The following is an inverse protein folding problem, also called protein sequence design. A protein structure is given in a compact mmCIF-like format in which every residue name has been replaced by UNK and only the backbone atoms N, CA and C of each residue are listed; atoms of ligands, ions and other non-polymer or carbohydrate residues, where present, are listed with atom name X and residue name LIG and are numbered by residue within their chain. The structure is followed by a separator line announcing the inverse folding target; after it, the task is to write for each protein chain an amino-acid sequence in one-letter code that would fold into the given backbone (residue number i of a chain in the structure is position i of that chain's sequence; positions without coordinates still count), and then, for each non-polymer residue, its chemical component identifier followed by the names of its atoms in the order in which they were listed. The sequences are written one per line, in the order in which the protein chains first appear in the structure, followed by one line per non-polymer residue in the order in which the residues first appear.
data_IF_832556313345
#
_entry.id   IF_832556313345
#
_cell.length_a   1.000
_cell.length_b   1.000
_cell.length_c   1.000
_cell.angle_alpha   90.00
_cell.angle_beta   90.00
_cell.angle_gamma   90.00
#
_symmetry.space_group_name_H-M   'P 1'
#
loop_
_entity.id
_entity.type
_entity.pdbx_description
1 polymer ?
#
# COMPACT_ATOMS: atom_id res chain seq x y z
N UNK A 1 -9.10 -14.57 -6.01
CA UNK A 1 -9.55 -13.62 -5.04
C UNK A 1 -10.85 -12.65 -4.85
N UNK A 2 -11.54 -12.07 -3.95
CA UNK A 2 -12.60 -11.13 -4.04
C UNK A 2 -12.03 -10.18 -4.44
N UNK A 3 -12.72 -9.33 -4.67
CA UNK A 3 -11.98 -7.96 -5.26
C UNK A 3 -13.74 -7.30 -5.30
N UNK A 4 -13.36 -5.85 -4.87
CA UNK A 4 -14.51 -4.56 -4.96
C UNK A 4 -14.23 -3.50 -5.65
N UNK A 5 -14.53 -3.19 -6.71
CA UNK A 5 -14.18 -2.26 -8.19
C UNK A 5 -14.95 -0.58 -7.77
N UNK A 6 -14.19 0.39 -7.34
CA UNK A 6 -14.68 2.36 -7.78
C UNK A 6 -14.11 2.44 -8.93
N UNK A 7 -15.68 2.65 -9.87
CA UNK A 7 -15.29 3.45 -10.86
C UNK A 7 -15.53 4.97 -11.17
N UNK A 8 -15.19 5.96 -11.92
CA UNK A 8 -15.31 7.37 -11.48
C UNK A 8 -16.49 7.75 -11.85
N UNK A 9 -17.10 8.79 -11.47
CA UNK A 9 -18.63 9.49 -11.83
C UNK A 9 -18.26 9.54 -13.38
N UNK A 10 -19.29 9.32 -14.22
CA UNK A 10 -19.20 9.46 -15.24
C UNK A 10 -18.08 8.37 -16.45
N UNK A 11 -18.01 7.41 -16.08
CA UNK A 11 -17.23 6.32 -16.16
C UNK A 11 -18.22 5.48 -17.44
N UNK A 12 -18.94 5.80 -17.30
CA UNK A 12 -19.87 4.54 -18.36
C UNK A 12 -20.05 5.55 -19.74
N UNK A 13 -20.30 7.18 -19.69
CA UNK A 13 -20.47 7.84 -20.19
C UNK A 13 -19.16 8.42 -21.12
N UNK A 14 -18.10 8.46 -20.53
CA UNK A 14 -16.72 9.11 -21.22
C UNK A 14 -16.47 7.93 -22.02
N UNK A 15 -14.57 8.03 -22.32
CA UNK A 15 -13.77 7.03 -23.16
C UNK A 15 -12.25 7.48 -22.58
N UNK A 16 -12.16 8.47 -21.74
CA UNK A 16 -11.11 8.73 -20.94
C UNK A 16 -10.22 7.48 -20.23
N UNK A 17 -9.12 7.53 -19.98
CA UNK A 17 -8.23 6.58 -19.22
C UNK A 17 -7.81 6.75 -17.91
N UNK A 18 -8.06 6.05 -17.04
CA UNK A 18 -7.73 6.75 -15.17
C UNK A 18 -6.78 5.73 -14.75
N UNK A 19 -5.88 6.38 -14.09
CA UNK A 19 -5.06 5.74 -13.29
C UNK A 19 -5.53 4.80 -12.28
N UNK A 20 -4.99 3.87 -11.45
CA UNK A 20 -5.55 2.85 -11.08
C UNK A 20 -5.15 2.72 -9.21
N UNK A 21 -5.50 2.59 -8.38
CA UNK A 21 -5.23 2.14 -7.13
C UNK A 21 -5.44 0.79 -6.74
N UNK A 22 -4.85 -0.28 -6.35
CA UNK A 22 -5.07 -1.02 -5.81
C UNK A 22 -4.96 -1.04 -4.71
N UNK A 23 -5.45 -1.86 -3.77
CA UNK A 23 -5.77 -1.76 -2.25
C UNK A 23 -5.62 -3.31 -1.87
N UNK A 24 -4.66 -3.38 -0.90
CA UNK A 24 -3.94 -4.68 -0.19
C UNK A 24 -5.47 -5.17 1.48
N UNK A 25 -6.26 -5.98 0.89
CA UNK A 25 -7.20 -5.81 1.88
C UNK A 25 -8.74 -5.39 1.44
N UNK A 26 -9.51 -5.45 1.94
CA UNK A 26 -11.07 -5.03 2.25
C UNK A 26 -11.13 -3.38 3.35
N UNK A 27 -11.44 -2.20 2.67
CA UNK A 27 -11.22 -0.78 2.92
C UNK A 27 -12.60 -0.45 2.85
N UNK A 28 -12.85 0.45 4.04
CA UNK A 28 -14.61 1.47 3.97
C UNK A 28 -14.62 2.04 2.52
N UNK A 29 -14.55 1.89 1.61
CA UNK A 29 -14.32 2.37 0.47
C UNK A 29 -15.60 3.64 0.26
N UNK A 30 -17.00 3.29 0.47
CA UNK A 30 -17.90 4.08 0.62
C UNK A 30 -17.81 5.67 1.65
N UNK A 31 -17.19 5.18 2.53
CA UNK A 31 -16.67 6.37 4.07
C UNK A 31 -15.40 7.44 2.92
N UNK A 32 -14.42 6.54 2.62
CA UNK A 32 -13.21 7.17 1.74
C UNK A 32 -13.89 8.29 0.31
N UNK A 33 -14.77 7.68 -0.06
CA UNK A 33 -15.01 8.16 -1.59
C UNK A 33 -16.07 9.10 -0.82
N UNK A 34 -16.88 9.62 0.09
CA UNK A 34 -17.87 10.45 0.82
C UNK A 34 -16.93 11.68 1.54
N UNK A 35 -15.66 11.35 2.21
CA UNK A 35 -14.49 12.33 2.11
C UNK A 35 -13.90 13.01 1.28
N UNK A 36 -13.45 12.33 0.30
CA UNK A 36 -13.61 12.92 -1.05
C UNK A 36 -14.22 14.03 -1.70
N UNK A 37 -14.59 13.39 -1.87
CA UNK A 37 -16.60 14.22 -2.68
C UNK A 37 -16.62 15.90 -1.49
N UNK A 38 -16.76 15.38 -0.34
CA UNK A 38 -17.17 16.68 1.16
C UNK A 38 -16.04 18.00 1.17
N UNK A 39 -14.35 16.66 0.62
CA UNK A 39 -13.16 17.92 0.46
C UNK A 39 -13.00 18.69 -1.32
N UNK A 40 -13.96 18.49 -1.95
CA UNK A 40 -14.18 18.76 -3.29
C UNK A 40 -13.11 18.01 -4.46
N UNK A 41 -12.46 16.83 -3.65
CA UNK A 41 -11.76 16.30 -4.56
C UNK A 41 -12.62 15.34 -5.58
N UNK A 42 -12.05 15.41 -6.69
CA UNK A 42 -12.56 14.09 -8.20
C UNK A 42 -12.30 13.27 -8.00
N UNK A 43 -12.17 12.02 -8.24
CA UNK A 43 -11.95 10.82 -7.82
C UNK A 43 -12.18 10.07 -9.34
N UNK A 44 -10.83 11.00 -10.37
CA UNK A 44 -10.93 10.67 -11.81
C UNK A 44 -9.66 9.42 -11.35
N UNK A 45 -10.07 8.33 -10.83
CA UNK A 45 -9.18 6.96 -10.91
C UNK A 45 -9.84 5.86 -10.61
N UNK A 46 -9.42 4.62 -10.78
CA UNK A 46 -10.39 3.77 -10.52
C UNK A 46 -9.48 3.12 -9.16
N UNK A 47 -10.45 2.15 -8.05
CA UNK A 47 -9.91 1.47 -7.36
C UNK A 47 -10.28 0.35 -7.38
N UNK A 48 -9.73 -0.45 -6.98
CA UNK A 48 -9.51 -1.95 -6.82
C UNK A 48 -8.97 -2.19 -5.34
N UNK A 49 -9.90 -2.73 -4.55
CA UNK A 49 -9.72 -3.48 -3.34
C UNK A 49 -9.69 -5.14 -3.40
N UNK A 50 -8.64 -5.71 -2.83
CA UNK A 50 -8.22 -6.97 -3.04
C UNK A 50 -8.10 -7.88 -2.06
N UNK A 51 -9.04 -8.49 -1.74
CA UNK A 51 -8.90 -9.25 -0.06
C UNK A 51 -8.05 -10.37 -0.25
N UNK A 52 -7.13 -10.69 0.43
CA UNK A 52 -6.39 -12.03 0.23
C UNK A 52 -7.08 -13.09 1.23
N UNK A 53 -6.67 -14.13 0.89
CA UNK A 53 -7.49 -15.94 1.58
C UNK A 53 -6.96 -15.25 2.66
N UNK A 54 -5.78 -15.06 3.06
CA UNK A 54 -5.59 -15.26 4.39
C UNK A 54 -4.34 -14.04 4.76
N UNK A 55 -5.43 -13.18 5.71
CA UNK A 55 -4.21 -12.04 5.82
C UNK A 55 -3.33 -11.77 6.41
N UNK A 56 -3.07 -12.92 7.42
CA UNK A 56 -1.64 -12.90 7.52
C UNK A 56 -0.52 -13.55 7.16
N UNK A 57 -0.59 -15.09 6.04
CA UNK A 57 -0.25 -15.41 5.36
C UNK A 57 -0.09 -14.78 3.90
N UNK A 58 -0.92 -13.97 3.63
CA UNK A 58 -0.87 -13.61 1.90
C UNK A 58 -0.25 -12.21 2.21
N UNK A 59 -0.16 -11.46 3.15
CA UNK A 59 0.82 -9.95 3.08
C UNK A 59 1.92 -10.04 4.83
N UNK A 60 2.81 -11.28 4.36
CA UNK A 60 3.85 -11.33 5.29
C UNK A 60 4.83 -11.98 4.23
N UNK A 61 5.95 -11.48 3.98
CA UNK A 61 6.92 -11.68 2.76
C UNK A 61 7.27 -13.01 2.99
N UNK A 62 7.70 -13.75 4.79
CA UNK A 62 8.49 -15.31 4.82
C UNK A 62 7.76 -15.30 5.62
N UNK A 63 7.95 -16.36 6.87
CA UNK A 63 7.37 -17.17 7.99
C UNK A 63 7.89 -16.46 9.20
N UNK A 64 7.20 -16.51 9.94
CA UNK A 64 7.64 -15.65 10.95
C UNK A 64 7.26 -15.96 12.32
N UNK A 65 7.76 -16.04 13.79
CA UNK A 65 6.72 -16.01 14.74
C UNK A 65 5.23 -15.80 14.90
N UNK A 66 3.60 -16.31 15.47
CA UNK A 66 2.87 -15.86 15.34
C UNK A 66 2.82 -14.47 16.27
N UNK A 67 2.19 -13.56 16.16
CA UNK A 67 1.87 -12.19 16.09
C UNK A 67 1.03 -12.34 17.71
N UNK A 68 0.41 -13.00 18.28
CA UNK A 68 0.13 -13.28 19.21
C UNK A 68 0.31 -15.06 19.78
N UNK A 69 0.41 -15.02 20.94
CA UNK A 69 0.28 -16.64 21.51
C UNK A 69 -1.28 -17.11 20.73
N UNK A 70 -2.09 -16.75 20.65
CA UNK A 70 -3.43 -17.64 20.11
C UNK A 70 -3.77 -17.85 18.58
N UNK A 71 -2.75 -17.06 17.86
CA UNK A 71 -3.12 -16.93 16.60
C UNK A 71 -1.84 -17.93 15.72
N UNK A 72 -1.82 -18.43 14.69
CA UNK A 72 -1.20 -19.21 13.93
C UNK A 72 0.14 -18.71 13.67
N UNK A 73 1.39 -19.22 13.16
CA UNK A 73 2.14 -18.20 12.72
C UNK A 73 1.96 -18.23 10.81
N UNK A 74 2.20 -16.76 10.60
CA UNK A 74 2.27 -16.40 9.18
C UNK A 74 3.05 -17.06 8.37
N UNK A 75 2.96 -17.98 7.24
CA UNK A 75 3.45 -18.91 5.97
C UNK A 75 3.85 -17.99 5.19
N UNK A 76 4.13 -16.75 5.03
CA UNK A 76 4.87 -16.16 3.77
C UNK A 76 4.77 -16.24 2.67
N UNK A 77 3.37 -15.99 2.28
CA UNK A 77 2.95 -16.19 0.93
C UNK A 77 2.85 -14.39 0.48
N UNK A 78 3.37 -13.56 0.52
CA UNK A 78 3.03 -12.19 -0.34
C UNK A 78 3.98 -12.68 -1.70
N UNK A 79 4.82 -13.22 -1.87
CA UNK A 79 4.94 -13.31 -3.07
C UNK A 79 4.09 -14.32 -4.12
N UNK A 80 3.39 -15.44 -3.93
CA UNK A 80 2.30 -15.92 -4.63
C UNK A 80 0.76 -14.90 -4.85
N UNK A 81 0.78 -13.59 -3.74
CA UNK A 81 0.11 -13.05 -3.54
C UNK A 81 -0.22 -12.07 -4.58
N UNK A 82 1.19 -11.06 -4.56
CA UNK A 82 1.89 -10.03 -5.27
C UNK A 82 2.20 -10.62 -6.54
N UNK A 83 2.85 -12.35 -7.37
CA UNK A 83 2.30 -12.62 -8.88
C UNK A 83 1.39 -12.39 -9.19
N UNK A 84 0.07 -12.95 -8.12
CA UNK A 84 -1.76 -12.75 -8.58
C UNK A 84 -1.67 -11.64 -9.34
N UNK A 85 -1.45 -10.67 -8.17
CA UNK A 85 -1.73 -9.24 -8.54
C UNK A 85 -1.29 -8.45 -9.93
N UNK A 86 -0.26 -8.50 -10.44
CA UNK A 86 0.46 -8.34 -10.79
C UNK A 86 0.29 -9.07 -12.27
N UNK A 87 0.18 -10.04 -12.10
CA UNK A 87 0.18 -11.23 -13.44
C UNK A 87 -0.80 -11.40 -14.25
N UNK A 88 -2.08 -11.36 -13.39
CA UNK A 88 -3.45 -11.90 -13.55
C UNK A 88 -4.53 -10.94 -12.80
N UNK A 89 -4.27 -10.46 -12.51
CA UNK A 89 -5.41 -9.09 -11.90
C UNK A 89 -5.05 -8.00 -12.65
N UNK A 90 -4.19 -7.09 -12.59
CA UNK A 90 -3.56 -6.26 -13.60
C UNK A 90 -3.72 -6.24 -14.78
N UNK A 91 -3.44 -7.13 -15.19
CA UNK A 91 -3.66 -7.29 -16.74
C UNK A 91 -5.00 -8.05 -17.33
N UNK A 92 -6.08 -8.48 -16.29
CA UNK A 92 -7.46 -8.38 -16.64
C UNK A 92 -8.29 -7.06 -16.80
N UNK A 93 -7.40 -6.07 -15.25
CA UNK A 93 -8.09 -4.69 -15.37
C UNK A 93 -7.51 -4.00 -16.55
N UNK A 94 -6.32 -3.84 -17.32
CA UNK A 94 -6.24 -3.20 -18.26
C UNK A 94 -7.15 -4.08 -19.67
N UNK A 95 -7.20 -5.33 -19.66
CA UNK A 95 -7.99 -5.47 -20.41
C UNK A 95 -9.30 -5.11 -20.87
N UNK A 96 -10.23 -5.27 -19.55
CA UNK A 96 -11.34 -4.96 -19.51
C UNK A 96 -12.17 -3.45 -19.28
N UNK A 97 -11.24 -2.51 -18.47
CA UNK A 97 -11.40 -1.18 -18.15
C UNK A 97 -10.72 -0.20 -18.51
N UNK A 98 -11.05 0.67 -18.65
CA UNK A 98 -10.03 1.86 -19.44
C UNK A 98 -9.21 2.61 -18.26
N UNK A 99 -8.22 1.30 -18.40
CA UNK A 99 -7.01 2.36 -17.52
C UNK A 99 -6.08 2.66 -17.70
N UNK A 100 -4.75 3.59 -17.21
CA UNK A 100 -4.11 3.94 -17.98
C UNK A 100 -2.78 2.96 -17.04
N UNK A 101 -1.92 2.20 -18.01
CA UNK A 101 -1.49 0.52 -17.78
C UNK A 101 0.06 0.98 -17.26
N UNK A 102 0.92 2.11 -17.30
CA UNK A 102 2.18 2.24 -17.04
C UNK A 102 2.48 1.94 -15.56
N UNK A 103 3.54 2.14 -14.95
CA UNK A 103 3.47 1.64 -13.86
C UNK A 103 3.33 3.37 -13.10
N UNK A 104 3.50 4.29 -13.56
CA UNK A 104 3.47 5.13 -12.62
C UNK A 104 2.24 6.17 -12.45
N UNK A 105 0.80 5.46 -13.50
CA UNK A 105 -0.66 5.59 -12.94
C UNK A 105 -0.95 4.43 -12.21
N UNK A 106 -0.01 3.52 -11.71
CA UNK A 106 0.12 2.01 -11.12
C UNK A 106 0.21 2.40 -9.86
N UNK A 107 -0.98 2.30 -8.52
CA UNK A 107 -0.53 2.74 -7.15
C UNK A 107 -1.02 1.26 -6.97
N UNK A 108 -0.36 1.09 -5.26
CA UNK A 108 -0.60 -0.34 -4.82
C UNK A 108 -0.50 0.59 -3.52
N UNK A 109 -1.21 0.48 -2.94
CA UNK A 109 -1.81 0.57 -1.34
C UNK A 109 -2.39 -0.31 -0.69
N UNK A 110 -1.70 -0.03 0.95
CA UNK A 110 -2.40 -0.74 2.08
C UNK A 110 -2.17 -0.56 3.39
N UNK A 111 -2.81 -1.17 4.26
CA UNK A 111 -2.85 -0.96 5.75
C UNK A 111 -2.44 -2.00 6.59
N UNK A 112 -1.32 -1.71 7.89
CA UNK A 112 -1.21 -2.43 8.61
C UNK A 112 -0.35 -4.12 7.66
N UNK A 113 -0.64 -5.23 7.75
CA UNK A 113 0.05 -5.95 6.80
C UNK A 113 -0.23 -5.50 4.77
N UNK A 114 -1.19 -5.24 5.18
CA UNK A 114 -1.36 -4.82 3.47
C UNK A 114 0.21 -3.62 3.47
N UNK A 115 0.22 -2.80 4.38
CA UNK A 115 0.86 -1.53 3.93
C UNK A 115 2.29 -2.47 3.68
N UNK A 116 2.54 -3.11 4.91
CA UNK A 116 4.20 -4.45 4.48
C UNK A 116 4.34 -4.45 3.29
N UNK A 117 2.97 -5.23 2.86
CA UNK A 117 3.16 -5.68 1.62
C UNK A 117 3.72 -4.93 -0.06
N UNK A 118 2.30 -3.23 0.31
CA UNK A 118 3.02 -2.50 -0.49
C UNK A 118 4.15 -1.98 -0.77
N UNK A 119 5.09 -1.73 0.34
CA UNK A 119 6.24 -1.68 0.66
C UNK A 119 7.29 -2.88 -0.27
N UNK A 120 6.99 -4.22 -0.23
CA UNK A 120 7.82 -5.35 -0.28
C UNK A 120 7.32 -5.50 -1.79
N UNK A 121 6.43 -5.18 -2.43
CA UNK A 121 6.16 -4.58 -3.97
C UNK A 121 7.02 -4.48 -4.44
N UNK A 122 7.56 -3.22 -4.68
CA UNK A 122 8.77 -2.83 -4.92
C UNK A 122 10.36 -3.45 -5.37
N UNK A 123 9.97 -4.36 -4.47
CA UNK A 123 11.11 -5.15 -4.58
C UNK A 123 10.82 -6.78 -5.69
N UNK A 124 9.22 -6.76 -5.87
CA UNK A 124 8.94 -7.81 -6.41
C UNK A 124 8.79 -8.21 -7.78
N UNK A 125 8.01 -6.97 -8.14
CA UNK A 125 7.45 -6.37 -9.08
C UNK A 125 7.77 -5.21 -9.76
N UNK A 126 7.99 -4.94 -10.98
CA UNK A 126 7.94 -3.58 -11.27
C UNK A 126 6.69 -2.94 -12.19
N UNK A 127 5.23 -3.68 -11.57
CA UNK A 127 4.17 -3.27 -12.21
C UNK A 127 3.53 -2.18 -11.65
N UNK A 128 4.20 -1.45 -10.76
CA UNK A 128 3.38 -0.41 -9.72
C UNK A 128 4.90 0.87 -9.37
N UNK A 129 4.33 1.83 -9.74
CA UNK A 129 5.40 3.23 -10.02
C UNK A 129 4.93 3.90 -9.09
N UNK A 130 3.82 3.67 -7.96
CA UNK A 130 3.37 4.12 -6.91
C UNK A 130 3.07 3.13 -5.70
N UNK A 131 3.91 3.91 -4.48
CA UNK A 131 3.13 2.83 -3.30
C UNK A 131 2.67 3.22 -1.92
N UNK A 132 1.68 3.01 -1.58
CA UNK A 132 1.40 3.96 0.03
C UNK A 132 0.95 2.70 1.42
N UNK A 133 2.09 2.99 2.19
CA UNK A 133 2.03 1.94 3.47
C UNK A 133 1.17 2.87 4.65
N UNK A 134 0.38 2.80 4.76
CA UNK A 134 -0.41 3.17 5.99
C UNK A 134 -0.55 2.25 7.19
N UNK A 135 0.17 3.10 8.45
CA UNK A 135 0.84 2.19 9.54
C UNK A 135 1.23 1.15 9.13
N UNK A 136 1.84 0.54 8.31
CA UNK A 136 2.35 -0.53 7.66
C UNK A 136 3.10 -1.31 8.75
N UNK A 137 2.72 -2.42 9.05
CA UNK A 137 3.56 -3.50 9.98
C UNK A 137 5.44 -3.66 9.16
N UNK A 138 5.80 -2.42 9.40
CA UNK A 138 7.10 -2.72 8.74
C UNK A 138 8.39 -3.18 9.79
N UNK A 139 7.96 -2.96 10.91
CA UNK A 139 8.61 -4.06 11.94
C UNK A 139 8.60 -5.39 12.11
N UNK A 140 7.58 -6.14 10.66
CA UNK A 140 8.00 -7.45 10.47
C UNK A 140 9.36 -7.86 10.81
N UNK A 141 9.60 -8.77 11.81
CA UNK A 141 10.90 -9.39 11.28
C UNK A 141 11.74 -9.79 10.34
N UNK A 142 13.27 -8.81 10.44
CA UNK A 142 13.72 -9.19 9.31
C UNK A 142 13.35 -8.09 8.12
N UNK A 143 12.63 -7.20 8.08
CA UNK A 143 12.13 -6.68 7.16
C UNK A 143 12.91 -5.66 6.59
N UNK A 144 13.27 -4.64 7.59
CA UNK A 144 14.46 -3.86 7.52
C UNK A 144 15.89 -4.12 6.81
N UNK A 145 16.28 -5.54 7.59
CA UNK A 145 17.63 -5.80 7.08
C UNK A 145 17.39 -6.38 5.58
N UNK A 146 15.76 -7.00 5.02
CA UNK A 146 15.71 -7.38 3.57
C UNK A 146 16.13 -6.08 2.50
N UNK A 147 15.20 -5.12 3.14
CA UNK A 147 15.28 -3.90 2.51
C UNK A 147 16.84 -3.11 2.56
N UNK A 148 17.82 -3.24 3.29
CA UNK A 148 18.89 -2.95 3.10
C UNK A 148 20.20 -3.61 2.45
N UNK A 149 19.56 -4.59 1.77
CA UNK A 149 20.45 -5.83 1.17
C UNK A 149 19.93 -5.99 -0.19
N UNK A 150 18.57 -5.74 -0.13
CA UNK A 150 17.79 -5.77 -2.02
C UNK A 150 17.67 -4.11 -2.25
N UNK A 151 17.51 -4.23 -3.34
CA UNK A 151 17.00 -3.44 -4.21
C UNK A 151 15.10 -2.94 -4.96
N UNK A 152 15.01 -2.15 -4.99
CA UNK A 152 13.72 -1.80 -5.31
C UNK A 152 14.03 -2.39 -7.29
N UNK A 153 12.81 -2.86 -7.60
CA UNK A 153 12.91 -3.17 -9.28
C UNK A 153 12.93 -1.86 -9.85
N UNK A 154 12.22 -0.39 -9.58
CA UNK A 154 12.19 0.32 -10.03
C UNK A 154 13.07 1.71 -9.31
N UNK A 155 13.32 2.88 -10.02
CA UNK A 155 14.22 3.98 -9.31
C UNK A 155 13.35 5.16 -8.99
N UNK A 156 12.24 5.28 -9.73
CA UNK A 156 11.31 6.56 -10.36
C UNK A 156 10.04 6.25 -9.43
N UNK A 157 10.16 5.76 -7.99
CA UNK A 157 9.10 5.49 -7.47
C UNK A 157 8.38 6.21 -6.72
N UNK A 158 7.12 6.71 -6.26
CA UNK A 158 6.63 7.70 -5.75
C UNK A 158 6.02 6.58 -4.36
N UNK A 159 6.34 7.02 -2.94
CA UNK A 159 6.24 6.11 -1.75
C UNK A 159 5.81 7.43 -0.60
N UNK A 160 4.58 6.62 -0.20
CA UNK A 160 3.77 7.28 0.98
C UNK A 160 4.22 6.48 2.12
N UNK A 161 4.66 7.04 3.27
CA UNK A 161 4.31 6.28 4.33
C UNK A 161 3.58 6.68 5.36
N UNK A 162 2.75 6.63 6.34
CA UNK A 162 2.42 7.29 7.28
C UNK A 162 2.02 6.36 8.63
N UNK A 163 2.56 6.95 10.13
CA UNK A 163 2.30 6.27 10.91
C UNK A 163 1.78 6.99 11.97
N UNK A 164 0.59 6.39 12.56
CA UNK A 164 0.16 7.60 13.69
C UNK A 164 1.05 7.55 15.18
N UNK A 165 0.96 8.22 16.04
CA UNK A 165 1.88 9.08 16.72
C UNK A 165 2.29 7.97 18.01
N UNK A 166 1.12 7.05 18.10
CA UNK A 166 0.87 6.20 19.52
C UNK A 166 0.71 5.34 19.27
N UNK A 167 1.35 4.60 17.84
CA UNK A 167 1.46 3.25 18.13
C UNK A 167 2.39 2.53 18.11
N UNK A 168 3.76 2.88 18.72
CA UNK A 168 4.71 2.63 19.38
C UNK A 168 4.57 2.39 21.12
N UNK A 169 3.12 2.78 21.34
CA UNK A 169 2.89 2.53 22.75
C UNK A 169 2.56 0.90 22.85
N UNK A 170 2.24 0.37 21.64
CA UNK A 170 2.29 -1.00 21.54
C UNK A 170 2.87 -1.81 22.96
N UNK A 171 2.21 -2.63 23.50
CA UNK A 171 2.68 -3.89 24.68
C UNK A 171 3.42 -5.27 24.26
N UNK A 172 3.22 -5.30 22.63
CA UNK A 172 3.90 -6.16 21.85
C UNK A 172 5.15 -5.82 21.46
N UNK A 173 6.50 -6.03 22.07
CA UNK A 173 7.97 -6.16 22.02
C UNK A 173 8.04 -5.77 20.09
N UNK A 174 7.37 -6.21 19.28
CA UNK A 174 7.80 -6.49 18.05
C UNK A 174 7.28 -5.39 17.57
N UNK A 175 5.73 -5.00 17.83
CA UNK A 175 4.78 -4.07 17.38
C UNK A 175 5.90 -2.83 17.67
N UNK A 176 5.89 -2.36 19.43
CA UNK A 176 6.12 -1.04 19.62
C UNK A 176 7.68 -0.32 19.21
N UNK A 177 8.38 -1.48 18.02
CA UNK A 177 9.42 -0.70 16.79
C UNK A 177 8.99 -0.12 15.89
N UNK A 178 7.22 0.01 15.60
CA UNK A 178 7.10 0.44 14.47
C UNK A 178 6.96 1.92 14.27
N UNK A 179 7.59 2.70 15.06
CA UNK A 179 8.02 3.96 14.86
C UNK A 179 9.24 3.81 14.26
N UNK A 180 10.43 3.41 14.77
CA UNK A 180 12.12 3.22 14.58
C UNK A 180 12.31 2.92 12.81
N UNK A 181 11.04 1.58 13.01
CA UNK A 181 11.00 0.53 11.57
C UNK A 181 10.60 1.59 10.77
N UNK A 182 9.23 2.60 10.65
CA UNK A 182 8.97 3.19 9.67
C UNK A 182 10.04 4.14 9.07
N UNK A 183 10.97 4.46 10.25
CA UNK A 183 11.43 6.28 10.07
C UNK A 183 13.25 5.26 9.32
N UNK A 184 13.10 4.25 9.47
CA UNK A 184 14.36 2.86 8.98
C UNK A 184 14.20 3.28 7.30
N UNK A 185 12.71 2.60 7.47
CA UNK A 185 12.39 2.00 5.73
C UNK A 185 12.54 3.40 5.40
N UNK A 186 12.24 4.76 5.49
CA UNK A 186 12.02 6.07 4.97
C UNK A 186 13.56 6.23 4.47
N UNK A 187 14.51 6.45 5.44
CA UNK A 187 15.99 6.51 4.98
C UNK A 187 16.49 5.23 3.85
N UNK A 188 16.31 3.70 4.13
CA UNK A 188 16.15 2.99 2.83
C UNK A 188 15.93 3.84 1.78
N UNK A 189 14.89 3.67 1.39
CA UNK A 189 14.09 3.80 0.39
C UNK A 189 14.60 5.40 -0.35
N UNK A 190 14.72 6.58 0.65
CA UNK A 190 15.27 7.55 0.36
C UNK A 190 16.76 7.23 -0.77
N UNK A 191 17.25 6.57 0.27
CA UNK A 191 19.06 6.77 -0.42
C UNK A 191 19.03 5.47 -1.58
N UNK A 192 17.92 4.32 -1.52
CA UNK A 192 18.05 3.88 -2.57
C UNK A 192 17.14 4.32 -3.77
N UNK A 193 16.54 5.25 -3.58
CA UNK A 193 15.88 5.62 -5.32
C UNK A 193 17.11 7.14 -5.84
N UNK A 194 17.72 7.55 -4.40
CA UNK A 194 18.95 8.81 -4.79
C UNK A 194 18.48 10.01 -5.68
N UNK A 195 19.12 10.32 -6.86
CA UNK A 195 18.52 11.40 -7.76
C UNK A 195 17.76 11.02 -8.94
N UNK A 196 17.52 10.00 -9.07
CA UNK A 196 16.77 9.27 -10.02
C UNK A 196 15.22 9.66 -10.67
N UNK A 197 14.89 10.45 -9.56
CA UNK A 197 13.53 11.06 -9.96
C UNK A 197 12.35 10.35 -8.85
N UNK A 198 12.64 9.29 -8.06
CA UNK A 198 11.67 8.85 -7.00
C UNK A 198 11.64 9.90 -5.53
N UNK A 199 10.85 9.52 -4.82
CA UNK A 199 10.11 10.57 -4.14
C UNK A 199 9.68 9.40 -2.70
N UNK A 200 10.12 9.95 -1.39
CA UNK A 200 9.65 9.03 -0.26
C UNK A 200 9.02 10.22 0.35
N UNK A 201 7.64 10.35 0.85
CA UNK A 201 6.79 11.36 1.52
C UNK A 201 6.82 10.18 3.06
N UNK A 202 6.87 10.81 4.50
CA UNK A 202 6.80 10.27 5.36
C UNK A 202 5.60 11.52 5.72
N UNK A 203 4.21 11.34 6.70
CA UNK A 203 3.75 11.38 7.71
C UNK A 203 3.52 10.62 8.47
N UNK A 204 3.15 11.57 10.22
CA UNK A 204 2.81 11.60 10.93
C UNK A 204 1.55 11.56 11.02
N UNK A 205 0.66 10.61 11.47
CA UNK A 205 -1.12 10.95 11.90
C UNK A 205 -0.88 11.08 13.42
N UNK A 206 -1.88 11.71 13.55
CA UNK A 206 -2.94 11.29 14.84
C UNK A 206 -2.99 10.61 15.22
N UNK A 207 -3.16 9.80 16.83
CA UNK A 207 -3.54 8.24 17.01
C UNK A 207 -3.45 7.34 17.28
N UNK A 208 -3.45 5.95 17.34
CA UNK A 208 -3.23 4.65 17.63
C UNK A 208 -3.32 4.30 16.07
N UNK A 209 -2.89 2.86 15.88
CA UNK A 209 -3.05 2.19 14.66
C UNK A 209 -4.46 1.48 14.04
N UNK A 210 -5.52 2.12 15.07
CA UNK A 210 -6.76 1.87 14.30
C UNK A 210 -7.46 3.19 14.17
N UNK A 211 -6.76 4.26 14.53
CA UNK A 211 -7.59 5.75 14.49
C UNK A 211 -7.62 6.11 13.02
N UNK A 212 -8.55 6.05 12.70
CA UNK A 212 -8.70 7.53 11.52
C UNK A 212 -8.32 6.78 10.29
N UNK A 213 -8.99 5.63 10.27
CA UNK A 213 -8.04 4.63 9.09
C UNK A 213 -8.32 5.12 7.97
N UNK A 214 -9.58 5.69 7.47
CA UNK A 214 -10.56 6.37 6.23
C UNK A 214 -9.89 7.43 5.87
N UNK A 215 -9.74 8.40 6.72
CA UNK A 215 -8.27 9.57 6.24
C UNK A 215 -7.46 9.48 6.13
N UNK A 216 -6.54 8.53 6.50
CA UNK A 216 -5.29 7.92 6.13
C UNK A 216 -5.16 7.59 4.80
N UNK A 217 -6.28 6.85 4.24
CA UNK A 217 -6.29 7.01 2.71
C UNK A 217 -6.81 7.93 2.20
N UNK A 218 -7.55 8.84 2.59
CA UNK A 218 -7.44 10.07 1.70
C UNK A 218 -6.35 10.80 1.92
N UNK A 219 -5.77 10.67 2.89
CA UNK A 219 -4.29 12.01 2.70
C UNK A 219 -3.37 11.32 1.47
N UNK A 220 -3.26 9.36 1.73
CA UNK A 220 -2.38 9.06 0.47
C UNK A 220 -3.08 9.26 -0.95
N UNK A 221 -4.52 9.14 -0.59
CA UNK A 221 -5.15 9.53 -2.54
C UNK A 221 -5.04 11.06 -2.54
N UNK A 222 -5.15 11.62 -1.76
CA UNK A 222 -5.04 13.33 -2.04
C UNK A 222 -3.59 13.92 -2.74
N UNK A 223 -2.30 13.03 -1.93
CA UNK A 223 -0.87 13.16 -2.24
C UNK A 223 -1.43 12.78 -3.54
N UNK A 224 -0.84 11.52 -3.83
CA UNK A 224 -0.59 11.07 -5.02
C UNK A 224 -1.47 11.95 -5.63
N UNK A 225 -2.50 11.86 -6.53
CA UNK A 225 -3.33 12.68 -7.33
C UNK A 225 -2.68 14.47 -7.16
N UNK A 226 -1.94 14.91 -6.35
CA UNK A 226 -1.46 16.10 -6.14
C UNK A 226 -0.56 16.55 -7.32
N UNK A 227 -0.02 15.32 -7.83
CA UNK A 227 1.65 15.41 -8.37
C UNK A 227 1.07 14.96 -9.96
N UNK A 228 0.20 14.78 -10.43
CA UNK A 228 -0.32 15.01 -11.71
C UNK A 228 -0.31 15.83 -12.35
#
# INVERSE_FOLDING_TARGET
MNCRLYLPPGYEEGKEHYPVIYVNGEIPMEGIMTVLVNKGVRADFLLLSVKPKSWNDDFTPWTAPAFRAEEEAPQGRADAYLSCLAEEIKPYMDAHYRTKPEPVHTALFGYSLGGLTAVYALYKTDAFGVAASLSGSLWFDGFCAFMEREKPLRTDLRIYLSLGKKESRSKNPRMNRVAACTERAEEILAAQLGETGGKVFFEWNEGGHFHDIEGRFVKAIMWWMAVE
#
